data_IF_762925301939
#
_entry.id   IF_762925301939
#
_cell.length_a   1.000
_cell.length_b   1.000
_cell.length_c   1.000
_cell.angle_alpha   90.00
_cell.angle_beta   90.00
_cell.angle_gamma   90.00
#
_symmetry.space_group_name_H-M   'P 1'
#
loop_
_entity.id
_entity.type
_entity.pdbx_description
1 polymer ?
#
# COMPACT_ATOMS: atom_id res chain seq x y z
N UNK A 1 -56.52 4.92 40.21
CA UNK A 1 -55.52 5.49 40.69
C UNK A 1 -54.62 5.20 40.29
N UNK A 2 -53.84 3.68 40.88
CA UNK A 2 -52.61 3.10 40.68
C UNK A 2 -52.28 3.14 39.25
N UNK A 3 -53.08 3.19 38.17
CA UNK A 3 -52.55 2.33 37.58
C UNK A 3 -52.63 3.55 36.01
N UNK A 4 -52.53 5.22 36.97
CA UNK A 4 -52.44 6.18 36.04
C UNK A 4 -51.17 6.88 36.78
N UNK A 5 -50.57 6.60 38.40
CA UNK A 5 -49.73 7.26 38.61
C UNK A 5 -48.41 5.84 38.13
N UNK A 6 -48.82 4.80 38.14
CA UNK A 6 -47.47 3.99 37.08
C UNK A 6 -47.27 4.45 35.93
N UNK A 7 -48.37 5.22 35.07
CA UNK A 7 -48.31 5.44 33.84
C UNK A 7 -47.50 6.71 33.78
N UNK A 8 -47.70 7.73 34.95
CA UNK A 8 -47.10 8.56 34.92
C UNK A 8 -45.62 8.75 35.27
N UNK A 9 -45.00 7.78 35.80
CA UNK A 9 -44.03 7.18 36.34
C UNK A 9 -42.93 6.56 35.48
N UNK A 10 -43.65 5.91 34.72
CA UNK A 10 -43.18 5.47 33.37
C UNK A 10 -42.63 6.15 32.30
N UNK A 11 -43.63 7.54 31.99
CA UNK A 11 -43.68 8.28 31.16
C UNK A 11 -42.77 9.68 31.60
N UNK A 12 -42.09 9.49 33.18
CA UNK A 12 -41.39 10.09 33.69
C UNK A 12 -39.94 9.75 33.32
N UNK A 13 -39.71 8.43 33.23
CA UNK A 13 -38.60 7.55 33.13
C UNK A 13 -37.89 8.11 31.52
N UNK A 14 -38.89 8.05 30.79
CA UNK A 14 -38.49 8.59 29.26
C UNK A 14 -38.39 9.30 28.87
N UNK A 15 -38.41 10.86 29.64
CA UNK A 15 -37.85 12.02 29.94
C UNK A 15 -36.64 12.46 30.90
N UNK A 16 -36.05 11.91 31.25
CA UNK A 16 -34.83 11.64 31.57
C UNK A 16 -34.21 11.87 30.66
N UNK A 17 -33.42 13.27 30.63
CA UNK A 17 -32.24 12.77 29.49
C UNK A 17 -31.28 12.30 29.35
N UNK A 18 -31.42 11.61 28.25
CA UNK A 18 -29.93 10.53 27.93
C UNK A 18 -29.02 11.53 27.78
N UNK A 19 -27.84 12.10 29.05
CA UNK A 19 -26.75 12.80 28.52
C UNK A 19 -26.31 11.69 27.47
N UNK A 20 -26.02 12.53 25.89
CA UNK A 20 -25.17 12.29 24.93
C UNK A 20 -23.84 12.30 25.50
N UNK A 21 -22.93 11.30 25.71
CA UNK A 21 -21.89 11.46 26.23
C UNK A 21 -20.96 11.66 24.91
N UNK A 22 -20.76 13.24 25.11
CA UNK A 22 -20.13 13.66 24.17
C UNK A 22 -19.01 12.88 24.00
N UNK A 23 -18.73 12.37 22.75
CA UNK A 23 -17.53 11.85 22.72
C UNK A 23 -16.52 12.77 22.60
N UNK A 24 -15.91 12.64 23.82
CA UNK A 24 -14.68 13.31 24.11
C UNK A 24 -13.94 13.81 22.82
N UNK A 25 -13.82 15.40 22.67
CA UNK A 25 -13.33 15.96 21.87
C UNK A 25 -12.04 15.48 21.34
N UNK A 26 -11.91 15.11 20.13
CA UNK A 26 -10.91 14.04 19.58
C UNK A 26 -9.15 15.11 19.66
N UNK A 27 -8.58 14.14 20.49
CA UNK A 27 -6.97 15.31 20.48
C UNK A 27 -6.13 14.43 19.82
N UNK A 28 -5.12 15.57 18.89
CA UNK A 28 -4.09 15.40 18.10
C UNK A 28 -3.09 14.65 19.17
N UNK A 29 -2.58 14.10 19.81
CA UNK A 29 -1.52 13.31 19.81
C UNK A 29 0.15 14.09 19.44
N UNK A 30 0.01 13.72 18.13
CA UNK A 30 1.14 15.02 18.01
C UNK A 30 0.66 15.74 16.25
N UNK A 31 1.47 17.19 16.18
CA UNK A 31 0.99 17.46 14.57
C UNK A 31 2.61 18.16 14.38
N UNK A 32 3.42 17.64 13.15
CA UNK A 32 4.28 18.45 12.40
C UNK A 32 3.63 18.73 11.53
N UNK A 33 3.84 20.13 11.19
CA UNK A 33 3.43 21.13 9.79
C UNK A 33 5.01 21.12 9.78
N UNK A 34 5.08 20.82 7.80
CA UNK A 34 6.16 20.88 6.86
C UNK A 34 5.84 21.77 6.00
N UNK A 35 6.93 22.84 5.63
CA UNK A 35 6.30 23.97 5.02
C UNK A 35 7.46 24.06 3.85
N UNK A 36 7.13 23.24 2.81
CA UNK A 36 8.29 23.26 1.56
C UNK A 36 7.87 24.21 0.31
N UNK A 37 8.41 25.76 1.02
CA UNK A 37 8.00 26.56 -0.36
C UNK A 37 9.40 26.51 -2.09
N UNK A 38 7.85 26.73 -2.74
CA UNK A 38 8.54 25.95 -4.22
C UNK A 38 9.40 24.62 -4.18
N UNK A 39 9.07 23.74 -3.77
CA UNK A 39 9.90 22.33 -3.65
C UNK A 39 9.38 21.57 -5.22
N UNK A 40 8.27 21.57 -5.37
CA UNK A 40 8.36 20.56 -6.87
C UNK A 40 7.01 21.35 -7.65
N UNK A 41 6.47 22.59 -6.95
CA UNK A 41 5.86 23.21 -7.73
C UNK A 41 5.88 25.06 -6.79
N UNK A 42 5.66 25.80 -8.30
CA UNK A 42 5.73 27.16 -7.31
C UNK A 42 5.19 27.51 -6.14
N UNK A 43 4.12 26.79 -5.89
CA UNK A 43 3.31 27.03 -4.48
C UNK A 43 4.07 26.90 -3.15
N UNK A 44 3.12 27.22 -2.14
CA UNK A 44 3.83 26.06 -1.07
C UNK A 44 3.33 25.08 -0.61
N UNK A 45 4.21 23.91 -0.74
CA UNK A 45 3.64 22.41 -0.30
C UNK A 45 3.43 22.42 1.42
N UNK A 46 2.53 22.44 1.68
CA UNK A 46 1.98 22.23 3.14
C UNK A 46 1.57 20.68 3.42
N UNK A 47 2.23 20.02 4.41
CA UNK A 47 2.41 18.57 5.04
C UNK A 47 1.93 18.38 6.11
N UNK A 48 0.89 17.48 6.72
CA UNK A 48 0.37 17.42 7.75
C UNK A 48 0.75 16.09 8.21
N UNK A 49 1.72 16.00 9.22
CA UNK A 49 2.37 14.36 10.00
C UNK A 49 1.33 14.73 11.20
N UNK A 50 0.29 13.66 11.55
CA UNK A 50 -0.92 13.50 12.46
C UNK A 50 -0.56 11.95 13.04
N UNK A 51 -0.36 12.28 14.33
CA UNK A 51 -0.65 10.99 15.21
C UNK A 51 -1.80 11.00 15.93
N UNK A 52 -2.99 10.31 16.22
CA UNK A 52 -3.92 10.45 16.88
C UNK A 52 -3.64 9.66 17.99
N UNK A 53 -4.03 9.80 19.57
CA UNK A 53 -3.96 8.58 20.54
C UNK A 53 -4.32 7.43 20.62
N UNK A 54 -3.66 6.13 20.89
CA UNK A 54 -3.86 4.83 20.83
C UNK A 54 -5.43 4.76 21.58
N UNK A 55 -5.63 4.91 22.25
CA UNK A 55 -7.17 4.73 23.12
C UNK A 55 -8.26 4.58 22.31
N UNK A 56 -7.82 5.76 20.68
CA UNK A 56 -9.36 5.66 19.92
C UNK A 56 -9.77 4.48 19.21
N UNK A 57 -10.59 4.59 19.22
CA UNK A 57 -11.69 3.56 18.47
C UNK A 57 -11.78 3.84 16.98
N UNK A 58 -12.04 2.95 15.78
CA UNK A 58 -11.57 3.31 14.34
C UNK A 58 -12.83 2.13 14.10
N UNK A 59 -13.10 2.83 12.90
CA UNK A 59 -13.38 4.03 11.89
C UNK A 59 -13.97 4.95 13.25
N UNK A 60 -13.13 6.08 12.88
CA UNK A 60 -13.39 7.89 13.25
C UNK A 60 -13.82 8.63 12.12
N UNK A 61 -14.47 9.63 12.68
CA UNK A 61 -14.23 11.04 11.80
C UNK A 61 -13.56 12.09 12.00
N UNK A 62 -12.28 12.39 11.39
CA UNK A 62 -11.58 14.02 11.85
C UNK A 62 -11.75 14.50 10.40
N UNK A 63 -11.98 15.81 11.21
CA UNK A 63 -12.60 17.41 10.30
C UNK A 63 -10.96 18.15 9.99
N UNK A 64 -10.34 18.16 8.93
CA UNK A 64 -8.88 19.15 8.95
C UNK A 64 -10.05 20.22 8.25
N UNK A 65 -9.15 21.39 8.17
CA UNK A 65 -9.82 22.70 7.59
C UNK A 65 -8.60 23.04 7.38
N UNK A 66 -8.26 23.81 5.59
CA UNK A 66 -7.21 24.19 4.98
C UNK A 66 -7.96 25.17 3.96
N UNK A 67 -7.19 26.34 4.05
CA UNK A 67 -7.08 27.51 3.21
C UNK A 67 -8.27 27.33 1.87
N UNK A 68 -9.15 28.30 2.27
CA UNK A 68 -10.43 28.04 0.87
C UNK A 68 -9.66 28.02 -0.44
N UNK A 69 -8.54 28.55 -0.66
CA UNK A 69 -7.90 28.67 -1.94
C UNK A 69 -7.31 27.29 -2.39
N UNK A 70 -7.33 26.05 -1.28
CA UNK A 70 -7.33 24.95 -1.65
C UNK A 70 -8.82 24.54 -1.57
N UNK A 71 -8.72 23.55 -3.00
CA UNK A 71 -9.99 23.45 -3.20
C UNK A 71 -10.15 21.97 -2.79
N UNK A 72 -9.32 21.34 -2.64
CA UNK A 72 -8.68 20.00 -2.26
C UNK A 72 -7.28 19.40 -1.84
N UNK A 73 -7.29 18.57 -1.00
CA UNK A 73 -6.36 18.02 -0.10
C UNK A 73 -4.91 17.46 -1.88
N UNK A 74 -4.05 17.57 -1.97
CA UNK A 74 -2.81 16.56 -3.18
C UNK A 74 -2.81 15.16 -2.45
N UNK A 75 -2.93 14.85 -1.25
CA UNK A 75 -2.68 13.77 -0.97
C UNK A 75 -3.33 13.59 0.65
N UNK A 76 -3.89 12.91 0.77
CA UNK A 76 -4.59 11.84 2.00
C UNK A 76 -4.19 10.20 2.48
N UNK A 77 -3.44 10.11 3.50
CA UNK A 77 -3.08 8.88 3.75
C UNK A 77 -2.88 8.31 5.27
N UNK A 78 -3.31 7.61 4.97
CA UNK A 78 -3.69 6.88 6.65
C UNK A 78 -2.96 5.52 6.47
N UNK A 79 -2.62 4.98 8.14
CA UNK A 79 -1.35 4.25 8.15
C UNK A 79 -1.54 3.74 9.77
N UNK A 80 -0.94 2.39 10.09
CA UNK A 80 -0.73 1.61 11.72
C UNK A 80 0.88 2.60 12.10
N UNK A 81 1.73 3.37 11.23
CA UNK A 81 2.84 3.32 11.81
C UNK A 81 2.83 4.78 10.67
N UNK A 82 3.91 5.32 11.15
CA UNK A 82 4.26 6.47 10.36
C UNK A 82 4.89 6.85 8.88
N UNK A 83 5.53 5.21 8.63
CA UNK A 83 6.74 5.41 7.61
C UNK A 83 5.39 4.18 6.61
N UNK A 84 4.31 4.24 7.28
CA UNK A 84 3.10 2.62 6.36
C UNK A 84 2.16 3.44 5.95
N UNK A 85 2.17 4.58 6.22
CA UNK A 85 0.39 5.60 5.48
C UNK A 85 0.32 5.17 3.90
N UNK A 86 -0.80 5.37 3.63
CA UNK A 86 -1.19 5.00 2.35
C UNK A 86 -2.73 5.83 1.99
N UNK A 87 -2.13 6.36 0.40
CA UNK A 87 -3.73 7.09 0.13
C UNK A 87 -4.95 6.01 -0.29
N UNK A 88 -4.24 4.74 -0.45
CA UNK A 88 -5.04 3.53 -1.20
C UNK A 88 -6.58 3.14 -0.33
N UNK A 89 -7.25 3.69 -0.88
CA UNK A 89 -8.42 3.57 -0.57
C UNK A 89 -9.22 4.27 1.06
N UNK A 90 -8.49 6.00 0.83
CA UNK A 90 -8.87 6.63 2.07
C UNK A 90 -9.97 7.47 1.36
N UNK A 91 -11.08 7.14 2.48
CA UNK A 91 -11.97 7.82 2.18
C UNK A 91 -12.10 9.31 2.79
N UNK A 92 -12.37 10.11 1.98
CA UNK A 92 -12.99 11.70 1.99
C UNK A 92 -13.82 12.21 1.75
N UNK A 93 -14.32 13.71 1.93
CA UNK A 93 -15.02 14.68 1.06
C UNK A 93 -14.58 16.17 1.63
N UNK A 94 -15.05 16.82 0.86
CA UNK A 94 -14.42 18.23 1.28
C UNK A 94 -15.81 19.16 0.80
N UNK A 95 -16.17 20.35 1.83
CA UNK A 95 -17.27 21.42 1.62
C UNK A 95 -16.20 22.70 2.15
N UNK A 96 -16.61 23.83 0.96
CA UNK A 96 -16.05 25.09 1.36
C UNK A 96 -17.00 25.62 2.37
N UNK A 97 -16.24 25.96 3.33
CA UNK A 97 -16.69 26.90 4.68
C UNK A 97 -16.45 28.30 4.49
N UNK A 98 -17.21 29.20 4.26
CA UNK A 98 -16.04 30.73 4.34
C UNK A 98 -14.63 30.63 3.84
N UNK A 99 -14.13 31.13 4.39
CA UNK A 99 -12.12 31.24 4.10
C UNK A 99 -11.98 29.72 4.39
N UNK A 100 -12.33 28.83 4.75
CA UNK A 100 -12.33 27.24 4.73
C UNK A 100 -12.37 26.23 4.06
N UNK A 101 -11.94 25.41 3.71
CA UNK A 101 -11.94 24.01 2.79
C UNK A 101 -11.93 23.13 3.67
N UNK A 102 -13.25 22.46 4.23
CA UNK A 102 -13.07 21.47 5.36
C UNK A 102 -12.53 19.79 4.75
N UNK A 103 -11.73 19.42 4.99
CA UNK A 103 -11.47 17.75 5.17
C UNK A 103 -11.75 17.18 5.62
N UNK A 104 -13.50 16.01 5.72
CA UNK A 104 -13.72 15.07 6.11
C UNK A 104 -13.21 14.10 6.04
N UNK A 105 -12.70 13.36 6.49
CA UNK A 105 -12.04 11.84 6.62
C UNK A 105 -12.67 11.39 7.34
N UNK A 106 -12.80 9.54 6.87
CA UNK A 106 -13.13 8.02 8.08
C UNK A 106 -11.78 8.11 7.87
N UNK A 107 -11.03 8.39 9.32
CA UNK A 107 -10.16 7.31 9.68
C UNK A 107 -10.23 5.93 10.38
N UNK A 108 -9.29 5.51 9.90
CA UNK A 108 -9.17 4.00 9.91
C UNK A 108 -7.90 3.22 10.93
N UNK A 109 -6.63 4.37 11.20
CA UNK A 109 -5.80 3.88 11.60
C UNK A 109 -5.29 5.28 12.51
N UNK A 110 -4.02 5.33 13.20
CA UNK A 110 -3.79 6.48 14.08
C UNK A 110 -2.88 7.59 13.45
N UNK A 111 -2.15 7.03 12.01
CA UNK A 111 -1.04 8.01 11.53
C UNK A 111 -1.70 8.78 10.42
N UNK A 112 -1.54 9.50 9.99
CA UNK A 112 -2.86 10.26 8.83
C UNK A 112 -1.50 11.29 8.50
N UNK A 113 -1.23 11.68 7.26
CA UNK A 113 -0.85 12.40 6.11
C UNK A 113 -1.77 13.17 5.60
N UNK A 114 -1.78 14.86 5.67
CA UNK A 114 -2.83 15.13 4.43
C UNK A 114 -1.48 16.30 3.91
N UNK A 115 -1.53 16.22 2.56
CA UNK A 115 -0.70 17.17 1.60
C UNK A 115 -1.12 17.87 0.92
N UNK A 116 -1.05 19.80 0.63
CA UNK A 116 -1.96 20.51 -0.03
C UNK A 116 -0.70 21.31 -0.34
N UNK A 117 -1.34 21.97 -1.64
CA UNK A 117 -0.45 23.03 -2.02
C UNK A 117 -1.09 24.39 -2.24
N UNK A 118 -0.53 25.25 -1.24
CA UNK A 118 -1.40 27.09 -1.10
C UNK A 118 -0.56 27.79 -2.28
N UNK A 119 -1.60 28.47 -2.98
CA UNK A 119 -1.08 29.42 -3.67
C UNK A 119 -0.45 30.70 -2.75
N UNK A 120 -1.00 30.85 -1.53
CA UNK A 120 -0.97 32.12 -0.73
C UNK A 120 0.74 32.35 -0.78
N UNK A 121 2.07 31.79 -1.28
CA UNK A 121 3.23 32.32 -1.53
C UNK A 121 3.26 33.59 -2.16
N UNK A 122 3.52 34.77 -1.68
CA UNK A 122 4.08 35.69 -2.10
C UNK A 122 5.62 35.99 -3.10
N UNK A 123 5.00 36.48 -4.42
CA UNK A 123 6.02 36.58 -4.97
C UNK A 123 6.44 38.09 -5.28
N UNK A 124 7.65 39.33 -4.86
CA UNK A 124 7.92 39.86 -5.18
C UNK A 124 8.96 40.72 -5.57
N UNK A 125 9.54 40.36 -6.73
CA UNK A 125 11.01 40.72 -6.84
C UNK A 125 11.41 39.27 -7.19
N UNK A 126 12.51 39.40 -6.08
CA UNK A 126 13.56 38.16 -5.13
C UNK A 126 12.92 38.03 -4.11
N UNK A 127 11.76 38.70 -3.28
CA UNK A 127 11.66 38.43 -1.84
C UNK A 127 10.55 37.55 -2.55
N UNK A 128 10.04 36.69 -1.30
CA UNK A 128 8.89 35.72 -0.89
C UNK A 128 8.64 36.08 0.16
N UNK A 129 7.26 35.57 0.70
CA UNK A 129 6.22 35.99 1.47
C UNK A 129 5.63 34.80 1.83
N UNK A 130 4.71 34.06 2.64
CA UNK A 130 4.00 33.41 3.32
C UNK A 130 3.17 33.92 4.65
N UNK A 131 2.10 32.97 4.93
CA UNK A 131 1.46 33.03 6.82
C UNK A 131 0.84 31.95 5.97
N UNK A 132 1.22 30.86 7.37
CA UNK A 132 0.84 29.75 7.35
C UNK A 132 -0.29 29.74 8.69
N UNK A 133 -1.44 29.62 8.59
CA UNK A 133 -2.08 29.51 9.96
C UNK A 133 -2.85 27.78 10.21
N UNK A 134 -2.67 27.52 11.65
CA UNK A 134 -2.94 26.24 11.98
C UNK A 134 -4.49 26.20 12.92
N UNK A 135 -5.81 26.55 12.44
CA UNK A 135 -7.22 26.90 12.92
C UNK A 135 -7.38 26.68 14.27
N UNK A 136 -6.84 25.54 14.72
CA UNK A 136 -6.71 25.06 16.39
C UNK A 136 -8.00 24.21 16.78
N UNK A 137 -8.55 23.82 15.40
CA UNK A 137 -9.60 22.68 15.72
C UNK A 137 -9.88 22.14 16.83
N UNK A 138 -8.84 21.11 17.08
CA UNK A 138 -8.08 20.27 17.77
C UNK A 138 -7.18 20.83 19.24
N UNK A 139 -7.12 20.19 20.39
CA UNK A 139 -6.33 20.46 21.11
C UNK A 139 -4.80 19.43 20.64
N UNK A 140 -3.44 19.65 20.63
CA UNK A 140 -2.54 19.21 20.18
C UNK A 140 -1.74 18.82 21.24
N UNK A 141 -1.07 17.50 21.39
CA UNK A 141 -0.29 17.81 22.71
C UNK A 141 1.12 17.73 22.30
N UNK A 142 1.54 17.35 21.18
CA UNK A 142 2.58 18.12 20.82
C UNK A 142 2.72 18.85 19.35
N UNK A 143 2.60 20.04 19.31
CA UNK A 143 2.34 20.69 17.88
C UNK A 143 4.28 21.25 17.75
N UNK A 144 4.48 20.92 16.24
CA UNK A 144 5.82 21.37 15.88
C UNK A 144 5.59 21.79 14.07
N UNK A 145 7.23 22.59 13.70
CA UNK A 145 6.91 23.17 12.51
C UNK A 145 8.14 22.66 12.17
N UNK A 146 8.23 22.57 10.90
CA UNK A 146 9.64 22.54 9.83
C UNK A 146 9.29 23.23 8.72
N UNK A 147 10.20 23.65 8.06
CA UNK A 147 10.59 24.62 7.31
C UNK A 147 11.49 23.84 6.64
N UNK A 148 11.76 23.84 4.75
CA UNK A 148 12.74 23.55 4.01
C UNK A 148 12.89 24.96 3.24
N UNK A 149 14.35 24.94 3.55
CA UNK A 149 14.97 26.43 2.93
C UNK A 149 15.24 25.92 1.45
N UNK A 150 14.35 26.98 0.51
CA UNK A 150 14.09 26.08 -0.85
C UNK A 150 16.21 26.08 -1.21
N UNK A 151 15.63 25.43 -2.01
CA UNK A 151 17.62 25.60 -2.73
C UNK A 151 17.67 27.15 -3.65
N UNK A 152 19.24 27.41 -3.09
CA UNK A 152 19.26 29.09 -3.56
C UNK A 152 18.44 30.17 -3.21
N UNK A 153 17.63 29.82 -1.59
CA UNK A 153 17.12 30.99 -1.13
C UNK A 153 18.12 31.24 -0.45
N UNK A 154 18.12 32.62 0.41
CA UNK A 154 18.51 33.06 1.24
C UNK A 154 18.27 34.06 2.19
N UNK A 155 18.20 34.02 3.15
CA UNK A 155 17.87 34.96 4.35
C UNK A 155 16.25 34.43 5.06
N UNK A 156 16.28 33.02 5.31
CA UNK A 156 15.64 32.76 5.44
C UNK A 156 15.26 32.73 6.98
N UNK A 157 13.61 33.44 6.83
CA UNK A 157 13.69 33.96 8.27
C UNK A 157 11.97 33.74 8.74
N UNK A 158 11.52 33.56 10.05
CA UNK A 158 10.35 33.19 10.72
C UNK A 158 10.43 33.60 11.65
N UNK A 159 8.97 33.87 12.12
CA UNK A 159 8.22 34.36 13.16
C UNK A 159 6.85 33.99 13.78
N UNK A 160 6.84 33.00 14.95
CA UNK A 160 7.81 32.83 15.63
C UNK A 160 9.24 31.76 14.96
N UNK A 161 10.43 32.18 15.75
CA UNK A 161 11.70 31.79 14.83
C UNK A 161 11.76 30.53 14.98
N UNK A 162 12.12 29.79 13.99
CA UNK A 162 12.29 28.61 14.25
C UNK A 162 13.87 28.42 14.50
N UNK A 163 14.18 27.84 15.49
CA UNK A 163 15.76 27.89 16.30
C UNK A 163 16.46 27.12 15.69
N UNK A 164 16.25 25.60 15.59
CA UNK A 164 16.72 24.74 15.14
C UNK A 164 17.10 24.61 13.46
N UNK A 165 18.18 24.39 13.05
CA UNK A 165 18.61 24.12 11.78
C UNK A 165 19.71 22.61 11.58
N UNK A 166 18.99 22.22 10.74
CA UNK A 166 19.70 21.12 10.11
C UNK A 166 20.06 20.60 8.82
N UNK A 167 20.84 20.39 8.48
CA UNK A 167 21.34 19.73 6.89
C UNK A 167 20.96 18.11 7.04
N UNK A 168 20.65 17.87 5.98
CA UNK A 168 19.87 16.03 5.99
C UNK A 168 20.72 15.68 4.77
N UNK A 169 20.51 14.33 4.60
CA UNK A 169 20.79 13.32 3.58
C UNK A 169 20.54 13.29 2.63
N UNK A 170 19.52 14.08 2.42
CA UNK A 170 19.39 15.19 1.13
C UNK A 170 19.83 16.37 0.18
N UNK A 171 20.83 16.57 1.56
CA UNK A 171 21.68 17.99 1.31
C UNK A 171 21.12 19.33 1.26
N UNK A 172 19.21 19.29 1.82
CA UNK A 172 18.50 20.19 2.15
C UNK A 172 18.47 20.80 3.58
N UNK A 173 18.40 22.17 3.66
CA UNK A 173 18.57 22.29 4.91
C UNK A 173 17.01 22.98 5.23
N UNK A 174 16.85 22.12 6.73
CA UNK A 174 15.87 22.57 7.19
C UNK A 174 15.44 23.88 8.56
N UNK A 175 15.02 24.11 8.68
CA UNK A 175 14.42 25.43 9.82
C UNK A 175 13.35 24.41 10.46
N UNK A 176 13.84 24.59 11.90
CA UNK A 176 12.42 23.65 12.97
C UNK A 176 12.48 24.20 14.16
N UNK A 177 11.36 23.87 15.06
CA UNK A 177 10.99 23.98 16.47
C UNK A 177 9.74 23.19 17.21
N UNK A 178 9.80 22.87 18.47
CA UNK A 178 8.36 22.54 18.79
C UNK A 178 8.39 23.57 19.56
N UNK A 179 6.91 23.42 19.73
CA UNK A 179 5.89 24.55 20.46
C UNK A 179 5.01 23.92 21.73
N UNK A 180 5.30 22.74 21.90
CA UNK A 180 4.45 22.02 22.67
C UNK A 180 2.77 21.91 22.32
N UNK A 181 2.14 21.64 23.36
CA UNK A 181 1.01 21.71 23.79
C UNK A 181 0.14 22.84 23.40
N UNK A 182 -1.05 22.61 22.17
CA UNK A 182 -2.05 23.52 22.07
C UNK A 182 -3.55 23.32 22.47
N UNK A 183 -4.15 24.41 23.22
CA UNK A 183 -5.65 24.23 23.31
C UNK A 183 -6.32 24.12 22.24
N UNK A 184 -7.39 23.13 22.74
CA UNK A 184 -9.03 23.49 21.33
C UNK A 184 -9.33 24.62 21.61
N UNK A 185 -9.14 25.38 20.15
CA UNK A 185 -9.49 26.92 19.90
C UNK A 185 -8.25 27.66 19.79
N UNK A 186 -7.53 27.03 20.13
CA UNK A 186 -5.65 28.17 20.16
C UNK A 186 -5.50 28.02 18.49
N UNK A 187 -5.68 29.11 17.94
CA UNK A 187 -4.55 29.07 16.54
C UNK A 187 -3.31 29.20 16.41
N UNK A 188 -2.57 28.93 15.89
CA UNK A 188 -1.02 29.11 15.44
C UNK A 188 -0.62 29.56 13.72
N UNK A 189 0.09 31.09 14.15
CA UNK A 189 0.48 31.47 13.22
C UNK A 189 1.72 31.01 13.00
N UNK A 190 2.13 31.07 11.66
CA UNK A 190 4.18 31.27 11.33
C UNK A 190 3.71 32.42 9.99
N UNK A 191 4.68 33.51 10.29
CA UNK A 191 4.85 34.01 9.11
C UNK A 191 6.39 34.09 8.42
N UNK A 192 6.80 33.72 7.35
CA UNK A 192 7.68 33.39 6.67
C UNK A 192 8.28 34.03 5.45
N UNK A 193 9.32 34.34 5.50
CA UNK A 193 10.27 34.92 4.42
C UNK A 193 11.78 34.54 4.19
N UNK A 194 12.23 34.64 2.74
CA UNK A 194 12.98 34.56 2.32
C UNK A 194 13.39 35.43 0.97
N UNK A 195 14.98 35.35 0.39
CA UNK A 195 15.09 36.00 -1.11
C UNK A 195 15.78 34.39 -1.55
N UNK A 196 15.01 34.95 -3.25
CA UNK A 196 15.64 33.67 -4.15
C UNK A 196 15.50 34.36 -5.71
N UNK A 197 16.21 34.59 -6.09
CA UNK A 197 16.43 35.81 -7.62
C UNK A 197 15.93 34.44 -8.54
N UNK A 198 15.97 33.57 -8.54
CA UNK A 198 15.11 32.61 -9.53
C UNK A 198 14.46 31.97 -9.01
N UNK A 199 13.26 31.02 -10.23
CA UNK A 199 12.01 30.22 -10.18
C UNK A 199 12.62 29.01 -9.83
N UNK A 200 14.10 28.33 -9.90
CA UNK A 200 13.94 26.97 -9.93
C UNK A 200 13.57 26.00 -8.67
N UNK A 201 12.93 25.28 -8.95
CA UNK A 201 12.22 24.36 -7.99
C UNK A 201 13.49 23.55 -7.18
N UNK A 202 13.39 23.22 -5.56
CA UNK A 202 14.22 22.51 -5.11
C UNK A 202 14.37 21.04 -5.51
N UNK A 203 13.45 20.69 -5.50
CA UNK A 203 13.22 18.94 -6.46
C UNK A 203 14.30 19.21 -7.80
N UNK A 204 14.27 19.81 -8.43
CA UNK A 204 15.36 20.06 -9.77
C UNK A 204 16.85 20.11 -9.25
N UNK A 205 17.38 20.02 -8.18
CA UNK A 205 18.52 20.30 -7.31
C UNK A 205 18.77 19.09 -6.89
N UNK A 206 18.14 18.22 -6.50
CA UNK A 206 18.09 16.96 -5.84
C UNK A 206 18.69 16.25 -7.17
N UNK A 207 20.03 15.72 -5.92
CA UNK A 207 20.66 14.24 -7.27
C UNK A 207 20.31 13.26 -6.82
N UNK A 208 19.63 12.78 -8.25
CA UNK A 208 19.11 10.98 -8.31
C UNK A 208 20.23 9.85 -8.19
N UNK A 209 20.46 9.51 -7.07
CA UNK A 209 21.08 8.26 -6.66
C UNK A 209 20.05 7.10 -7.84
N UNK A 210 21.03 6.93 -8.98
CA UNK A 210 20.51 5.48 -9.46
C UNK A 210 20.30 4.88 -8.42
N UNK A 211 18.40 4.26 -8.20
CA UNK A 211 18.19 3.00 -7.31
C UNK A 211 19.35 1.84 -8.10
N UNK A 212 20.06 1.52 -6.67
CA UNK A 212 21.42 0.29 -6.91
C UNK A 212 20.66 -0.80 -7.46
N UNK A 213 21.36 -1.50 -8.43
CA UNK A 213 20.26 -2.14 -9.73
C UNK A 213 20.18 -3.37 -8.80
N UNK A 214 18.72 -3.59 -9.10
CA UNK A 214 18.06 -4.80 -8.09
C UNK A 214 19.43 -5.99 -7.96
N UNK A 215 20.21 -6.40 -7.16
CA UNK A 215 21.01 -7.55 -7.42
C UNK A 215 20.05 -8.55 -7.57
N UNK A 216 20.94 -9.76 -7.97
CA UNK A 216 19.83 -10.78 -8.33
C UNK A 216 19.30 -11.68 -6.69
N UNK A 217 19.51 -10.87 -5.95
CA UNK A 217 19.25 -10.91 -4.49
C UNK A 217 18.00 -10.53 -3.75
N UNK A 218 17.32 -9.81 -4.78
CA UNK A 218 15.84 -9.11 -4.14
C UNK A 218 14.72 -11.09 -3.49
N UNK A 219 14.43 -10.14 -2.71
CA UNK A 219 13.45 -11.61 -1.75
C UNK A 219 12.35 -11.84 -2.74
N UNK A 220 12.20 -12.79 -3.19
CA UNK A 220 10.65 -13.44 -4.05
C UNK A 220 11.40 -13.94 -5.30
N UNK A 221 12.26 -14.36 -6.08
CA UNK A 221 12.86 -14.98 -6.81
C UNK A 221 13.30 -16.39 -6.38
N UNK A 222 12.78 -17.42 -6.77
CA UNK A 222 13.32 -18.45 -6.66
C UNK A 222 14.82 -18.82 -7.30
N UNK A 223 15.80 -19.04 -6.71
CA UNK A 223 17.53 -18.55 -7.64
C UNK A 223 17.34 -20.08 -7.68
N UNK A 224 17.38 -20.82 -9.15
CA UNK A 224 16.99 -21.80 -10.04
C UNK A 224 18.66 -22.24 -9.50
N UNK A 225 19.63 -21.23 -9.80
CA UNK A 225 21.49 -21.61 -9.95
C UNK A 225 21.29 -22.74 -8.62
N UNK A 226 20.82 -22.12 -7.28
CA UNK A 226 20.89 -22.42 -5.64
C UNK A 226 20.53 -23.98 -5.73
N UNK A 227 19.61 -24.06 -6.49
CA UNK A 227 18.96 -25.65 -6.25
C UNK A 227 19.41 -26.58 -7.50
N UNK A 228 19.73 -26.19 -8.50
CA UNK A 228 20.06 -26.88 -9.51
C UNK A 228 21.39 -28.13 -9.10
N UNK A 229 22.39 -28.08 -8.27
CA UNK A 229 23.16 -28.95 -8.43
C UNK A 229 22.20 -29.78 -7.29
N UNK A 230 21.43 -29.95 -6.58
CA UNK A 230 20.50 -30.64 -5.59
C UNK A 230 19.40 -31.30 -6.99
N UNK A 231 18.86 -30.46 -7.58
CA UNK A 231 17.83 -30.86 -8.62
C UNK A 231 18.56 -32.06 -9.41
N UNK A 232 19.86 -31.49 -10.13
CA UNK A 232 20.49 -32.48 -10.75
C UNK A 232 21.21 -33.50 -9.89
N UNK A 233 21.59 -33.50 -9.01
CA UNK A 233 22.46 -34.85 -8.13
C UNK A 233 20.73 -35.92 -7.90
N UNK A 234 19.68 -35.05 -7.70
CA UNK A 234 18.69 -35.95 -7.48
C UNK A 234 17.89 -36.50 -8.55
N UNK A 235 17.85 -35.79 -9.67
CA UNK A 235 17.85 -36.63 -10.86
C UNK A 235 18.49 -37.71 -10.95
N UNK A 236 20.13 -36.83 -11.21
CA UNK A 236 21.13 -38.67 -11.08
C UNK A 236 21.01 -39.80 -10.66
N UNK A 237 20.86 -39.46 -9.00
CA UNK A 237 20.59 -40.13 -8.14
C UNK A 237 19.17 -41.21 -8.40
N UNK A 238 18.10 -40.84 -8.84
CA UNK A 238 16.93 -41.47 -9.12
C UNK A 238 17.17 -42.15 -10.58
N UNK A 239 18.15 -41.50 -11.52
CA UNK A 239 18.35 -42.35 -12.29
C UNK A 239 19.02 -43.48 -12.53
N UNK A 240 19.93 -43.54 -11.44
CA UNK A 240 21.07 -44.86 -11.05
C UNK A 240 20.07 -45.83 -10.46
N UNK A 241 19.06 -45.54 -9.16
CA UNK A 241 18.17 -46.14 -8.42
C UNK A 241 17.21 -46.75 -9.51
N UNK A 242 16.81 -46.21 -10.25
CA UNK A 242 15.63 -46.54 -11.16
C UNK A 242 16.41 -47.15 -12.76
N UNK A 243 18.10 -47.17 -12.97
CA UNK A 243 18.25 -48.31 -13.58
C UNK A 243 18.76 -49.04 -13.25
N UNK A 244 19.07 -49.20 -11.62
CA UNK A 244 19.60 -50.31 -11.10
C UNK A 244 18.55 -51.28 -10.78
N UNK A 245 17.42 -50.50 -10.65
CA UNK A 245 16.57 -51.58 -10.26
C UNK A 245 15.39 -52.40 -11.66
N UNK A 246 15.08 -51.48 -13.09
CA UNK A 246 15.14 -52.06 -14.05
C UNK A 246 16.50 -52.89 -14.54
N UNK A 247 17.74 -52.49 -14.16
CA UNK A 247 18.80 -53.77 -14.48
C UNK A 247 18.26 -55.07 -13.77
N UNK A 248 17.92 -55.00 -12.59
CA UNK A 248 18.10 -56.37 -11.62
C UNK A 248 16.54 -56.88 -12.18
N UNK A 249 15.58 -55.87 -12.26
CA UNK A 249 14.51 -56.63 -12.49
C UNK A 249 14.95 -57.61 -13.92
N UNK A 250 15.84 -57.04 -15.30
CA UNK A 250 15.73 -57.79 -16.27
C UNK A 250 16.91 -58.29 -16.20
N UNK A 251 17.57 -58.86 -15.08
CA UNK A 251 19.02 -59.69 -15.10
C UNK A 251 17.86 -61.08 -14.54
N UNK A 252 16.95 -61.17 -14.03
CA UNK A 252 16.55 -62.34 -13.12
C UNK A 252 16.26 -63.23 -14.66
N UNK A 253 17.18 -64.21 -14.09
CA UNK A 253 16.98 -65.53 -15.39
C UNK A 253 15.65 -65.91 -15.75
N UNK A 254 14.92 -65.96 -16.78
CA UNK A 254 13.82 -66.54 -17.15
C UNK A 254 13.81 -67.78 -16.62
N UNK A 255 12.66 -68.23 -15.96
CA UNK A 255 12.50 -69.53 -15.53
C UNK A 255 12.23 -70.77 -16.90
N UNK A 256 13.15 -71.71 -16.90
CA UNK A 256 13.51 -72.83 -18.21
C UNK A 256 12.29 -73.33 -18.20
N UNK A 257 11.80 -73.32 -19.77
CA UNK A 257 10.51 -73.53 -19.95
C UNK A 257 10.33 -75.57 -19.82
N UNK A 258 10.16 -75.60 -19.30
CA UNK A 258 9.43 -77.30 -18.76
C UNK A 258 8.77 -77.70 -19.78
N UNK A 259 8.63 -78.77 -20.82
CA UNK A 259 8.04 -78.80 -21.71
C UNK A 259 6.90 -79.65 -21.00
N UNK A 260 5.52 -79.62 -21.15
CA UNK A 260 4.59 -80.43 -21.12
C UNK A 260 3.09 -79.79 -21.73
N UNK A 261 2.48 -81.19 -22.32
CA UNK A 261 1.74 -81.31 -23.24
C UNK A 261 0.43 -80.55 -22.64
N UNK A 262 -0.60 -79.78 -23.49
CA UNK A 262 -1.84 -79.77 -23.32
C UNK A 262 -2.91 -78.99 -24.52
N UNK A 263 -3.61 -79.73 -25.82
CA UNK A 263 -4.44 -79.34 -26.21
C UNK A 263 -4.96 -78.16 -26.33
N UNK A 264 -4.60 -77.88 -27.77
CA UNK A 264 -5.52 -77.26 -29.27
C UNK A 264 -6.67 -76.18 -28.28
N UNK A 265 -6.89 -75.61 -28.35
CA UNK A 265 -7.82 -74.45 -28.63
C UNK A 265 -7.20 -73.16 -29.59
N UNK A 266 -7.63 -73.21 -30.95
CA UNK A 266 -7.73 -71.85 -31.48
C UNK A 266 -7.82 -70.85 -31.09
N UNK A 267 -7.53 -69.63 -30.56
CA UNK A 267 -7.75 -68.48 -30.54
C UNK A 267 -6.83 -67.57 -32.31
N UNK A 268 -7.61 -66.83 -32.73
CA UNK A 268 -7.00 -66.29 -34.13
C UNK A 268 -6.17 -64.98 -33.48
N UNK A 269 -4.91 -64.94 -34.12
CA UNK A 269 -4.00 -63.38 -34.38
C UNK A 269 -4.88 -62.93 -35.31
N UNK A 270 -5.25 -61.88 -34.83
CA UNK A 270 -5.63 -60.51 -35.82
C UNK A 270 -4.41 -59.87 -36.11
N UNK A 271 -3.69 -60.11 -37.06
CA UNK A 271 -2.62 -59.01 -37.21
C UNK A 271 -4.11 -57.41 -37.60
N UNK A 272 -3.92 -56.95 -36.87
CA UNK A 272 -4.81 -55.79 -36.51
C UNK A 272 -3.34 -54.39 -36.92
N UNK A 273 -4.13 -53.93 -38.09
CA UNK A 273 -3.52 -52.74 -38.95
C UNK A 273 -3.11 -51.46 -37.68
N UNK A 274 -2.43 -50.93 -37.37
CA UNK A 274 -2.20 -50.26 -36.45
C UNK A 274 -3.45 -48.48 -36.93
N UNK A 275 -4.55 -48.37 -36.54
CA UNK A 275 -5.16 -47.19 -36.64
C UNK A 275 -5.10 -45.83 -35.66
N UNK A 276 -4.66 -44.63 -36.55
CA UNK A 276 -4.18 -43.47 -36.03
C UNK A 276 -5.12 -42.73 -35.70
N UNK A 277 -5.48 -41.70 -35.02
CA UNK A 277 -6.25 -40.54 -34.97
C UNK A 277 -6.45 -39.52 -35.73
N UNK A 278 -6.87 -39.31 -36.76
CA UNK A 278 -7.35 -38.06 -37.74
C UNK A 278 -7.06 -36.53 -37.07
N UNK A 279 -7.75 -36.43 -35.86
CA UNK A 279 -7.16 -35.01 -35.32
C UNK A 279 -6.28 -34.97 -34.60
N UNK A 280 -5.45 -36.01 -33.87
CA UNK A 280 -4.32 -35.96 -32.34
C UNK A 280 -3.37 -36.53 -32.57
N UNK A 281 -3.71 -37.74 -34.07
CA UNK A 281 -2.02 -38.20 -34.78
C UNK A 281 -1.89 -39.33 -33.51
N UNK A 282 -2.61 -39.78 -32.52
CA UNK A 282 -2.42 -40.58 -31.39
C UNK A 282 -2.97 -42.27 -31.91
N UNK A 283 -2.17 -42.87 -31.60
CA UNK A 283 -2.46 -43.98 -32.06
C UNK A 283 -3.57 -44.84 -31.06
N UNK A 284 -4.74 -45.60 -32.07
CA UNK A 284 -5.98 -46.05 -31.39
C UNK A 284 -5.66 -47.78 -30.62
N UNK A 285 -5.97 -48.35 -29.72
CA UNK A 285 -6.26 -49.50 -29.24
C UNK A 285 -7.10 -50.32 -30.36
N UNK A 286 -6.72 -51.57 -30.28
CA UNK A 286 -7.82 -52.42 -31.64
C UNK A 286 -9.08 -52.35 -30.72
N UNK A 287 -10.17 -51.64 -31.18
CA UNK A 287 -11.46 -51.99 -31.04
C UNK A 287 -11.84 -50.60 -30.24
N UNK A 288 -11.12 -49.89 -30.47
CA UNK A 288 -11.78 -48.48 -29.66
C UNK A 288 -12.58 -47.36 -30.93
N UNK A 289 -13.67 -47.23 -30.81
CA UNK A 289 -14.69 -46.42 -31.13
C UNK A 289 -13.94 -45.07 -31.46
N UNK A 290 -14.06 -44.52 -30.42
CA UNK A 290 -13.06 -42.65 -30.17
C UNK A 290 -12.02 -42.72 -29.81
N UNK A 291 -11.44 -41.61 -30.01
CA UNK A 291 -9.87 -41.50 -29.51
C UNK A 291 -10.04 -41.31 -27.80
N UNK A 292 -9.33 -42.34 -27.14
CA UNK A 292 -9.23 -41.71 -25.82
C UNK A 292 -8.52 -40.65 -25.24
N UNK A 293 -7.42 -39.82 -26.25
CA UNK A 293 -7.26 -38.89 -25.86
C UNK A 293 -7.62 -37.29 -25.95
N UNK A 294 -8.82 -37.14 -27.15
CA UNK A 294 -9.24 -36.11 -28.11
C UNK A 294 -10.99 -36.50 -28.09
N UNK A 295 -11.51 -37.48 -27.74
CA UNK A 295 -12.70 -37.95 -27.88
C UNK A 295 -13.45 -38.04 -29.35
N UNK A 296 -12.80 -37.54 -30.48
CA UNK A 296 -13.11 -37.52 -31.62
C UNK A 296 -13.00 -39.23 -32.28
N UNK A 297 -14.40 -39.20 -33.01
CA UNK A 297 -14.48 -40.27 -33.67
C UNK A 297 -13.53 -41.31 -34.41
N UNK A 298 -13.08 -42.27 -34.44
CA UNK A 298 -11.87 -42.57 -35.08
C UNK A 298 -12.52 -43.27 -36.88
N UNK A 299 -11.80 -42.87 -37.25
CA UNK A 299 -12.32 -43.45 -39.21
C UNK A 299 -12.02 -44.83 -39.05
N UNK A 300 -12.50 -45.39 -39.80
CA UNK A 300 -12.33 -47.20 -39.73
C UNK A 300 -11.86 -46.99 -41.57
N UNK A 301 -11.66 -47.23 -42.10
CA UNK A 301 -11.49 -47.56 -43.54
C UNK A 301 -11.70 -49.02 -43.50
N UNK A 302 -12.73 -49.40 -44.22
CA UNK A 302 -13.51 -50.13 -44.23
C UNK A 302 -14.93 -50.78 -44.24
N UNK A 303 -15.73 -50.82 -45.24
CA UNK A 303 -17.21 -51.42 -45.01
C UNK A 303 -17.62 -51.85 -44.59
#
# INVERSE_FOLDING_TARGET
>A
MRIWLTAILLLGLLLLPMAAQAQGQVRIASLEVNLWPEYDKPEMLVIYYLALPADLEYPLTLTLRVPSSVKRPHVVAIGDAPDTVSDLGVEYSVNQEGEWTNVVITVTAPFIQLEYYDPGLKKDGDSRHFVYEWPGDYAVDDFGVRVQQPAGAENLQTDPPLENVVVEQDTLTYHFASFGSLQAGEPFNLELSYQKGNDTLTVSTLQVQPGTPLGESAGGRFSLNRYLPWILGGVGIALILGGGLYFWQSSRPAPSKRKRHATRREAVVSDGEAIYCHQCGKRAQPGDRFCRACGTRLRRDGG
#
